data_IF_725733464590
#
_entry.id   IF_725733464590
#
_cell.length_a   1.000
_cell.length_b   1.000
_cell.length_c   1.000
_cell.angle_alpha   90.00
_cell.angle_beta   90.00
_cell.angle_gamma   90.00
#
_symmetry.space_group_name_H-M   'P 1'
#
loop_
_entity.id
_entity.type
_entity.pdbx_description
1 polymer ?
#
# COMPACT_ATOMS: atom_id res chain seq x y z
N UNK A 1 3.49 -13.71 -9.17
CA UNK A 1 1.95 -13.73 -8.51
C UNK A 1 1.04 -13.65 -9.70
N UNK A 2 -0.08 -13.69 -9.01
CA UNK A 2 -1.49 -13.66 -10.03
C UNK A 2 -2.74 -14.01 -9.99
N UNK A 3 -4.05 -13.17 -10.63
CA UNK A 3 -5.24 -12.78 -9.73
C UNK A 3 -5.72 -14.25 -10.83
N UNK A 4 -6.42 -15.43 -10.39
CA UNK A 4 -7.95 -16.58 -11.29
C UNK A 4 -8.45 -15.89 -10.60
N UNK A 5 -9.84 -16.53 -11.68
CA UNK A 5 -10.99 -16.62 -11.49
C UNK A 5 -11.53 -17.67 -10.08
N UNK A 6 -12.28 -17.89 -8.86
CA UNK A 6 -12.70 -18.55 -8.30
C UNK A 6 -13.27 -19.25 -8.74
N UNK A 7 -12.75 -20.98 -8.62
CA UNK A 7 -13.28 -22.14 -9.47
C UNK A 7 -13.59 -23.52 -8.55
N UNK A 8 -13.89 -24.35 -8.46
CA UNK A 8 -14.51 -25.50 -7.76
C UNK A 8 -12.31 -26.23 -7.87
N UNK A 9 -11.83 -25.99 -8.86
CA UNK A 9 -10.10 -25.75 -8.61
C UNK A 9 -9.84 -25.74 -7.42
N UNK A 10 -10.16 -24.62 -6.78
CA UNK A 10 -9.56 -23.61 -5.74
C UNK A 10 -9.83 -24.51 -4.44
N UNK A 11 -11.17 -25.96 -3.98
CA UNK A 11 -11.56 -26.08 -2.90
C UNK A 11 -10.64 -26.26 -1.91
N UNK A 12 -9.45 -27.05 -1.82
CA UNK A 12 -8.98 -27.41 -1.02
C UNK A 12 -7.88 -26.25 -0.11
N UNK A 13 -7.67 -24.87 -1.11
CA UNK A 13 -6.53 -23.69 -0.89
C UNK A 13 -7.55 -23.08 -0.09
N UNK A 14 -9.23 -22.83 -0.33
CA UNK A 14 -10.59 -22.19 0.28
C UNK A 14 -10.41 -23.29 1.50
N UNK A 15 -10.56 -24.00 1.68
CA UNK A 15 -10.58 -25.30 2.90
C UNK A 15 -9.96 -24.73 3.70
N UNK A 16 -8.30 -24.94 3.34
CA UNK A 16 -7.01 -24.74 4.41
C UNK A 16 -7.59 -23.01 4.93
N UNK A 17 -7.87 -21.90 4.32
CA UNK A 17 -8.29 -20.97 4.29
C UNK A 17 -9.04 -21.01 5.36
N UNK A 18 -10.10 -21.65 5.44
CA UNK A 18 -11.42 -21.67 6.07
C UNK A 18 -10.96 -22.57 7.97
N UNK A 19 -9.80 -23.10 7.46
CA UNK A 19 -9.49 -23.83 8.80
C UNK A 19 -8.06 -22.92 9.78
N UNK A 20 -7.22 -21.94 9.12
CA UNK A 20 -7.06 -20.92 9.42
C UNK A 20 -7.18 -19.89 10.26
N UNK A 21 -7.24 -20.44 12.03
CA UNK A 21 -7.72 -19.51 13.13
C UNK A 21 -6.97 -17.90 12.79
N UNK A 22 -6.14 -17.76 11.97
CA UNK A 22 -6.02 -16.47 12.41
C UNK A 22 -6.53 -15.32 11.37
N UNK A 23 -7.16 -16.04 10.32
CA UNK A 23 -8.27 -15.36 9.64
C UNK A 23 -9.75 -15.71 9.73
N UNK A 24 -10.30 -17.07 10.01
CA UNK A 24 -11.54 -17.56 10.15
C UNK A 24 -11.68 -16.41 11.51
N UNK A 25 -11.12 -16.23 12.07
CA UNK A 25 -11.46 -15.20 13.57
C UNK A 25 -12.05 -13.94 13.28
N UNK A 26 -12.17 -13.60 12.25
CA UNK A 26 -12.12 -11.94 11.87
C UNK A 26 -12.98 -12.51 10.49
N UNK A 27 -12.54 -12.89 9.96
CA UNK A 27 -13.44 -13.54 8.11
C UNK A 27 -14.06 -14.60 8.54
N UNK A 28 -15.30 -14.66 7.86
CA UNK A 28 -15.26 -16.12 7.77
C UNK A 28 -15.59 -16.89 8.83
N UNK A 29 -16.65 -16.59 9.95
CA UNK A 29 -16.53 -17.08 11.39
C UNK A 29 -17.74 -17.80 10.63
N UNK A 30 -18.76 -17.67 10.21
CA UNK A 30 -20.00 -18.88 9.36
C UNK A 30 -19.39 -19.84 9.30
N UNK A 31 -17.52 -19.70 8.89
CA UNK A 31 -17.14 -21.55 8.14
C UNK A 31 -16.61 -21.93 9.00
N UNK A 32 -16.49 -21.56 10.33
CA UNK A 32 -16.41 -22.36 11.42
C UNK A 32 -16.17 -23.80 11.26
N UNK A 33 -15.36 -24.83 11.34
CA UNK A 33 -15.15 -26.06 11.15
C UNK A 33 -16.13 -26.25 10.17
N UNK A 34 -16.84 -26.14 8.71
CA UNK A 34 -16.83 -26.70 7.73
C UNK A 34 -16.07 -27.50 6.94
N UNK A 35 -17.09 -29.05 6.45
CA UNK A 35 -16.36 -29.57 5.62
C UNK A 35 -15.68 -29.64 4.52
N UNK A 36 -14.89 -30.19 3.52
CA UNK A 36 -14.48 -29.92 2.44
C UNK A 36 -15.84 -30.34 1.79
N UNK A 37 -16.37 -30.73 1.67
CA UNK A 37 -17.79 -31.32 0.65
C UNK A 37 -18.59 -29.61 0.66
N UNK A 38 -18.78 -28.78 1.86
CA UNK A 38 -19.80 -27.94 2.03
C UNK A 38 -18.59 -26.53 1.59
N UNK A 39 -17.17 -26.61 1.61
CA UNK A 39 -16.76 -26.06 0.77
C UNK A 39 -16.99 -25.63 -0.87
N UNK A 40 -17.46 -27.09 -1.52
CA UNK A 40 -17.81 -26.87 -2.56
C UNK A 40 -18.85 -26.19 -3.10
N UNK A 41 -19.60 -26.36 -2.23
CA UNK A 41 -21.45 -25.86 -2.55
C UNK A 41 -20.91 -24.32 -2.20
N UNK A 42 -19.81 -23.76 -1.11
CA UNK A 42 -20.19 -22.10 -1.10
C UNK A 42 -19.16 -21.71 -1.77
N UNK A 43 -18.07 -22.32 -2.76
CA UNK A 43 -17.27 -21.82 -4.21
C UNK A 43 -18.38 -21.78 -4.95
N UNK A 44 -19.43 -22.95 -5.20
CA UNK A 44 -20.51 -22.82 -6.40
C UNK A 44 -21.24 -21.74 -6.12
N UNK A 45 -21.87 -21.15 -4.92
CA UNK A 45 -23.00 -20.28 -4.62
C UNK A 45 -22.05 -19.21 -4.86
N UNK A 46 -20.97 -18.91 -4.60
CA UNK A 46 -20.04 -17.47 -5.14
C UNK A 46 -19.81 -17.03 -6.40
N UNK A 47 -19.63 -18.16 -7.21
CA UNK A 47 -19.19 -18.15 -8.49
C UNK A 47 -20.79 -18.00 -9.38
N UNK A 48 -21.60 -18.16 -8.98
CA UNK A 48 -23.04 -17.95 -9.80
C UNK A 48 -23.74 -16.83 -8.97
N UNK A 49 -23.27 -16.06 -8.13
CA UNK A 49 -23.55 -14.70 -7.46
C UNK A 49 -23.11 -13.65 -8.34
N UNK A 50 -24.11 -13.30 -9.56
CA UNK A 50 -23.45 -12.08 -10.30
C UNK A 50 -23.48 -11.04 -9.74
N UNK A 51 -23.71 -10.72 -8.80
CA UNK A 51 -23.28 -9.23 -7.52
C UNK A 51 -22.19 -9.42 -7.21
N UNK A 52 -21.41 -10.67 -7.28
CA UNK A 52 -20.13 -10.51 -6.46
C UNK A 52 -19.15 -11.38 -7.44
N UNK A 53 -18.16 -10.70 -7.15
CA UNK A 53 -16.52 -11.52 -8.06
C UNK A 53 -15.73 -11.56 -7.16
N UNK A 54 -14.85 -13.11 -7.08
CA UNK A 54 -14.35 -13.61 -6.52
C UNK A 54 -13.00 -13.98 -7.26
N UNK A 55 -11.32 -13.27 -6.86
CA UNK A 55 -10.61 -13.51 -7.57
C UNK A 55 -9.36 -14.56 -6.76
N UNK A 56 -8.81 -15.54 -6.75
CA UNK A 56 -7.74 -16.35 -6.15
C UNK A 56 -6.49 -15.86 -6.15
N UNK A 57 -5.65 -15.41 -4.78
CA UNK A 57 -4.23 -14.84 -5.33
C UNK A 57 -3.71 -15.96 -5.23
N UNK A 58 -3.04 -16.34 -6.41
CA UNK A 58 -1.76 -17.74 -6.56
C UNK A 58 -0.19 -16.75 -6.42
N UNK A 59 0.65 -17.93 -5.75
CA UNK A 59 1.96 -17.52 -6.13
C UNK A 59 2.69 -17.77 -7.05
N UNK A 60 3.83 -17.75 -7.70
CA UNK A 60 4.73 -17.87 -8.82
C UNK A 60 4.95 -19.62 -9.18
N UNK A 61 4.74 -19.89 -7.72
CA UNK A 61 4.83 -21.52 -7.85
C UNK A 61 3.41 -22.06 -8.27
N UNK A 62 2.25 -21.58 -7.99
CA UNK A 62 0.69 -22.17 -8.21
C UNK A 62 0.50 -22.79 -7.13
N UNK A 63 0.75 -22.15 -5.85
CA UNK A 63 0.11 -22.08 -4.76
C UNK A 63 -1.10 -21.70 -4.41
N UNK A 64 -2.08 -21.51 -3.74
CA UNK A 64 -3.50 -21.05 -2.80
C UNK A 64 -3.20 -19.50 -1.99
N UNK A 65 -2.68 -18.63 -1.99
CA UNK A 65 -2.77 -17.65 -1.09
C UNK A 65 -3.94 -17.57 -0.35
N UNK A 66 -4.45 -17.15 -1.13
CA UNK A 66 -6.05 -16.10 -0.59
C UNK A 66 -6.71 -15.96 -1.33
N UNK A 67 -8.20 -15.33 -1.40
CA UNK A 67 -8.83 -15.01 -2.03
C UNK A 67 -9.22 -13.24 -1.60
N UNK A 68 -9.59 -12.84 -3.11
CA UNK A 68 -9.95 -11.08 -2.97
C UNK A 68 -11.20 -11.01 -3.37
N UNK A 69 -12.19 -10.22 -3.00
CA UNK A 69 -13.40 -10.19 -3.73
C UNK A 69 -14.35 -8.60 -3.56
N UNK A 70 -14.86 -8.48 -4.49
CA UNK A 70 -16.17 -7.43 -4.44
C UNK A 70 -16.85 -8.29 -4.35
N UNK A 71 -17.83 -7.64 -3.68
CA UNK A 71 -18.92 -7.89 -3.04
C UNK A 71 -20.06 -6.84 -2.95
N UNK A 72 -21.43 -6.88 -3.02
CA UNK A 72 -22.82 -6.10 -2.76
C UNK A 72 -22.37 -4.97 -4.10
N UNK A 73 -22.23 -5.77 -5.01
CA UNK A 73 -21.98 -4.87 -6.51
C UNK A 73 -22.87 -4.08 -6.72
N UNK A 74 -22.87 -2.79 -6.22
CA UNK A 74 -23.96 -1.61 -6.59
C UNK A 74 -24.01 -1.11 -7.79
N UNK A 75 -24.36 -1.84 -9.37
CA UNK A 75 -23.84 -0.50 -10.86
C UNK A 75 -24.93 0.74 -10.61
N UNK A 76 -26.09 0.67 -9.75
CA UNK A 76 -26.63 2.41 -9.88
C UNK A 76 -25.83 3.33 -9.10
N UNK A 77 -25.69 2.86 -7.70
CA UNK A 77 -24.41 3.61 -7.31
C UNK A 77 -23.35 3.86 -7.85
N UNK A 78 -22.53 2.65 -7.99
CA UNK A 78 -21.76 2.41 -8.63
C UNK A 78 -20.81 2.32 -7.30
N UNK A 79 -20.56 1.26 -6.93
CA UNK A 79 -20.25 0.83 -5.27
C UNK A 79 -20.08 -0.38 -5.28
N UNK A 80 -19.03 -0.99 -4.42
CA UNK A 80 -19.08 -2.33 -3.87
C UNK A 80 -18.15 -2.42 -2.67
N UNK A 81 -18.21 -3.61 -2.06
CA UNK A 81 -16.89 -3.53 -0.42
C UNK A 81 -16.34 -4.75 -1.06
N UNK A 82 -15.41 -4.54 -0.69
CA UNK A 82 -13.97 -5.48 -0.50
C UNK A 82 -14.04 -6.33 0.61
N UNK A 83 -13.84 -7.50 0.15
CA UNK A 83 -12.75 -7.80 0.87
C UNK A 83 -11.36 -8.72 0.71
N UNK A 84 -10.78 -9.03 1.27
CA UNK A 84 -10.01 -9.81 1.19
C UNK A 84 -9.21 -10.86 2.45
N UNK A 85 -9.07 -11.65 2.46
CA UNK A 85 -8.37 -12.74 3.04
C UNK A 85 -6.86 -14.02 2.06
N UNK A 86 -6.02 -13.58 3.26
CA UNK A 86 -4.43 -14.48 3.04
C UNK A 86 -4.72 -15.39 3.58
N UNK A 87 -3.72 -16.54 3.74
CA UNK A 87 -3.48 -17.45 4.77
C UNK A 87 -2.41 -17.02 5.43
N UNK A 88 -2.17 -17.56 6.55
CA UNK A 88 -1.40 -16.63 7.37
C UNK A 88 -0.04 -17.22 7.47
N UNK A 89 0.12 -18.60 6.63
CA UNK A 89 1.63 -18.69 6.05
C UNK A 89 2.43 -17.91 5.21
N UNK A 90 1.25 -17.03 4.46
CA UNK A 90 1.45 -15.81 3.54
C UNK A 90 1.65 -14.55 3.91
N UNK A 91 1.34 -14.04 5.37
CA UNK A 91 1.82 -13.21 5.93
C UNK A 91 2.57 -12.58 5.30
N UNK A 92 2.70 -10.72 5.33
CA UNK A 92 4.10 -9.77 5.27
C UNK A 92 4.67 -10.26 3.82
N UNK A 93 4.23 -10.81 2.89
CA UNK A 93 5.16 -11.47 1.49
C UNK A 93 4.35 -10.59 0.46
N UNK A 94 3.97 -9.37 0.72
CA UNK A 94 2.73 -8.55 -0.55
C UNK A 94 1.87 -8.84 -0.87
N UNK A 95 1.47 -10.53 -0.49
CA UNK A 95 -0.15 -10.77 -1.45
C UNK A 95 -0.95 -9.98 -1.49
N UNK A 96 -1.11 -9.95 -0.04
CA UNK A 96 -2.75 -9.17 -0.08
C UNK A 96 -2.70 -7.55 -0.28
N UNK A 97 -1.85 -7.24 -0.40
CA UNK A 97 -1.46 -5.80 -1.16
C UNK A 97 -1.48 -6.01 -2.62
N UNK A 98 -1.00 -7.09 -3.44
CA UNK A 98 -0.88 -7.05 -4.78
C UNK A 98 -2.62 -7.48 -5.18
N UNK A 99 -3.08 -8.44 -4.33
CA UNK A 99 -4.86 -8.49 -4.79
C UNK A 99 -5.50 -7.57 -4.91
N UNK A 100 -5.31 -6.44 -3.07
CA UNK A 100 -5.75 -5.14 -3.46
C UNK A 100 -5.95 -4.42 -4.39
N UNK A 101 -4.21 -3.92 -5.01
CA UNK A 101 -4.63 -3.41 -6.09
C UNK A 101 -4.80 -4.01 -7.30
N UNK A 102 -4.58 -5.59 -7.45
CA UNK A 102 -5.66 -5.79 -8.55
C UNK A 102 -7.03 -5.34 -8.78
N UNK A 103 -7.96 -5.99 -7.67
CA UNK A 103 -9.23 -6.19 -7.58
C UNK A 103 -9.60 -4.83 -7.48
N UNK A 104 -8.83 -3.54 -7.28
CA UNK A 104 -9.30 -1.88 -7.13
C UNK A 104 -9.04 -1.90 -8.80
N UNK A 105 -8.19 -1.86 -9.51
CA UNK A 105 -8.13 -1.94 -10.52
C UNK A 105 -9.09 -2.70 -12.00
N UNK A 106 -9.41 -3.48 -11.54
CA UNK A 106 -10.41 -4.09 -11.75
C UNK A 106 -12.23 -3.47 -12.11
N UNK A 107 -11.85 -2.96 -10.63
CA UNK A 107 -13.03 -2.19 -10.40
C UNK A 107 -13.56 -1.38 -10.49
N UNK A 108 -12.20 0.02 -10.47
CA UNK A 108 -12.62 1.19 -11.34
C UNK A 108 -12.53 1.29 -12.93
N UNK A 109 -11.67 0.23 -13.34
CA UNK A 109 -11.02 0.22 -14.73
C UNK A 109 -12.21 -0.23 -15.98
N UNK A 110 -12.52 -1.81 -15.39
CA UNK A 110 -13.60 -2.70 -15.96
C UNK A 110 -14.84 -2.46 -15.68
N UNK A 111 -15.34 -2.26 -14.26
CA UNK A 111 -16.60 -2.26 -13.90
C UNK A 111 -17.44 -0.72 -13.66
N UNK A 112 -16.58 0.21 -14.13
CA UNK A 112 -16.10 1.84 -13.53
C UNK A 112 -17.34 1.86 -12.75
N UNK A 113 -16.58 1.39 -11.43
CA UNK A 113 -17.35 1.75 -10.16
C UNK A 113 -16.76 3.23 -9.20
N UNK A 114 -17.38 3.73 -8.94
CA UNK A 114 -16.75 5.30 -8.57
C UNK A 114 -16.50 4.82 -7.08
N UNK A 115 -16.56 4.04 -6.00
CA UNK A 115 -16.52 4.04 -4.54
C UNK A 115 -16.23 2.40 -4.41
N UNK A 116 -14.66 1.80 -3.68
CA UNK A 116 -14.91 0.62 -2.99
C UNK A 116 -15.39 0.98 -1.57
N UNK A 117 -15.64 0.02 -0.35
CA UNK A 117 -15.75 0.21 0.55
C UNK A 117 -15.50 -0.89 1.15
N UNK A 118 -14.71 -1.20 2.82
CA UNK A 118 -14.82 -2.10 3.43
C UNK A 118 -14.40 -1.82 5.27
N UNK A 119 -14.72 -2.64 6.03
CA UNK A 119 -14.43 -2.25 7.31
C UNK A 119 -13.83 -3.95 7.77
N UNK A 120 -13.12 -3.01 8.56
CA UNK A 120 -11.50 -3.70 9.61
C UNK A 120 -12.53 -3.97 11.34
N UNK A 121 -12.49 -5.16 11.76
CA UNK A 121 -12.70 -5.13 13.17
C UNK A 121 -11.41 -4.57 14.42
N UNK A 122 -11.40 -3.36 15.05
CA UNK A 122 -10.58 -3.17 15.67
C UNK A 122 -9.89 -3.70 16.30
N UNK A 123 -10.40 -5.27 16.60
CA UNK A 123 -9.45 -6.78 16.95
C UNK A 123 -8.75 -6.95 16.10
N UNK A 124 -8.87 -6.86 14.73
CA UNK A 124 -7.50 -7.00 14.03
C UNK A 124 -6.57 -6.17 13.80
N UNK A 125 -5.51 -6.20 14.83
CA UNK A 125 -4.61 -4.84 14.51
C UNK A 125 -3.54 -5.25 13.23
N UNK A 126 -3.59 -6.82 12.79
CA UNK A 126 -2.73 -6.58 11.46
C UNK A 126 -3.47 -6.23 10.31
N UNK A 127 -4.61 -6.23 10.23
CA UNK A 127 -5.52 -5.91 8.94
C UNK A 127 -5.39 -4.09 9.21
N UNK A 128 -6.03 -3.92 10.48
CA UNK A 128 -5.59 -2.02 10.71
C UNK A 128 -4.45 -1.46 10.15
N UNK A 129 -3.25 -2.00 10.77
CA UNK A 129 -2.22 -1.55 10.35
C UNK A 129 -1.76 -1.89 8.29
N UNK A 130 -2.23 -3.03 8.22
CA UNK A 130 -1.93 -3.18 6.64
C UNK A 130 -2.91 -1.74 6.06
N UNK A 131 -3.78 -1.65 6.05
CA UNK A 131 -4.97 -0.77 5.50
C UNK A 131 -4.18 0.94 6.05
N UNK A 132 -3.93 1.42 7.17
CA UNK A 132 -3.24 2.30 7.33
C UNK A 132 -1.42 2.51 6.60
N UNK A 133 -1.12 1.15 6.59
CA UNK A 133 0.01 1.59 6.26
C UNK A 133 -0.23 2.14 4.37
N UNK A 134 -0.86 1.81 3.92
CA UNK A 134 -1.23 1.73 2.68
C UNK A 134 -2.08 3.14 2.16
N UNK A 135 -2.65 3.98 3.33
CA UNK A 135 -3.12 5.05 3.54
C UNK A 135 -4.67 5.64 3.17
N UNK A 136 -5.10 4.23 2.93
CA UNK A 136 -6.48 4.28 2.59
C UNK A 136 -7.33 5.18 3.60
N UNK A 137 -8.02 5.93 2.89
CA UNK A 137 -8.98 6.75 4.11
C UNK A 137 -9.90 6.36 4.46
N UNK A 138 -10.17 6.72 5.90
CA UNK A 138 -11.32 5.96 6.54
C UNK A 138 -12.77 6.98 5.98
N UNK A 139 -13.90 6.07 6.22
CA UNK A 139 -14.89 6.42 6.14
C UNK A 139 -16.03 6.11 7.45
N UNK A 140 -15.80 7.49 7.54
CA UNK A 140 -16.83 7.49 8.89
C UNK A 140 -18.45 8.04 8.56
N UNK A 141 -18.82 8.59 7.68
CA UNK A 141 -19.95 9.00 7.77
C UNK A 141 -20.46 8.78 6.18
N UNK A 142 -20.09 8.53 5.20
CA UNK A 142 -20.49 8.74 3.86
C UNK A 142 -20.70 7.01 3.04
N UNK A 143 -20.59 5.57 4.16
CA UNK A 143 -20.74 4.71 3.72
C UNK A 143 -22.02 4.45 2.86
N UNK A 144 -22.45 3.31 1.75
CA UNK A 144 -23.75 2.91 1.30
C UNK A 144 -24.12 2.30 2.31
N UNK A 145 -25.41 2.72 2.46
CA UNK A 145 -26.49 1.69 3.22
C UNK A 145 -26.90 0.63 3.27
N UNK A 146 -26.44 -0.31 1.98
CA UNK A 146 -26.41 -1.44 1.64
C UNK A 146 -25.25 -2.40 2.47
N UNK A 147 -23.86 -1.63 1.90
CA UNK A 147 -22.83 -2.09 2.63
C UNK A 147 -22.91 -2.39 4.34
N UNK A 148 -23.64 -0.70 4.48
CA UNK A 148 -23.19 -0.70 6.34
C UNK A 148 -24.67 -1.70 7.07
N UNK A 149 -25.33 -1.92 6.56
CA UNK A 149 -26.59 -2.58 7.06
C UNK A 149 -26.57 -4.03 7.22
N UNK A 150 -25.19 -4.55 6.41
CA UNK A 150 -24.44 -6.08 6.14
C UNK A 150 -23.75 -6.19 7.55
N UNK A 151 -22.90 -5.50 8.36
CA UNK A 151 -22.26 -5.47 9.50
C UNK A 151 -23.45 -4.74 10.62
N UNK A 152 -24.30 -4.41 10.49
CA UNK A 152 -25.63 -3.78 11.83
C UNK A 152 -24.98 -4.74 13.24
N UNK A 153 -24.93 -5.78 13.03
CA UNK A 153 -24.73 -6.30 14.19
C UNK A 153 -23.15 -6.56 14.59
N UNK A 154 -22.52 -6.13 13.91
CA UNK A 154 -20.92 -5.67 14.31
C UNK A 154 -20.38 -4.75 15.12
N UNK A 155 -20.14 -4.83 16.08
CA UNK A 155 -19.92 -3.28 17.09
C UNK A 155 -18.44 -3.33 16.45
N UNK A 156 -18.06 -1.98 16.46
CA UNK A 156 -16.24 -1.86 16.86
C UNK A 156 -15.77 -1.77 15.74
N UNK A 157 -16.14 -1.29 14.51
CA UNK A 157 -15.51 -1.53 13.26
C UNK A 157 -14.82 -0.07 13.01
N UNK A 158 -13.69 0.02 11.85
CA UNK A 158 -13.56 0.42 11.40
C UNK A 158 -13.83 0.41 9.71
N UNK A 159 -13.92 1.48 9.23
CA UNK A 159 -14.60 2.01 7.58
C UNK A 159 -13.28 2.50 7.20
N UNK A 160 -13.29 2.21 5.91
CA UNK A 160 -11.91 2.71 4.45
C UNK A 160 -13.25 2.48 3.26
N UNK A 161 -12.41 3.57 2.40
CA UNK A 161 -13.12 3.99 0.82
C UNK A 161 -11.78 4.22 0.24
N UNK A 162 -11.71 3.45 -0.85
CA UNK A 162 -10.94 4.02 -2.35
C UNK A 162 -12.13 4.32 -3.38
N UNK A 163 -11.91 5.86 -3.23
CA UNK A 163 -12.72 6.46 -4.58
C UNK A 163 -11.85 6.28 -5.95
N UNK A 164 -12.58 6.23 -6.66
CA UNK A 164 -12.47 6.57 -8.58
C UNK A 164 -11.82 7.90 -8.68
N UNK A 165 -10.31 8.02 -8.86
CA UNK A 165 -9.51 8.86 -8.94
C UNK A 165 -8.51 8.79 -7.71
N UNK A 166 -8.39 8.61 -6.65
CA UNK A 166 -7.93 8.21 -5.60
C UNK A 166 -6.50 7.79 -5.57
N UNK A 167 -5.85 8.53 -5.35
CA UNK A 167 -4.13 7.73 -6.11
C UNK A 167 -3.32 6.59 -5.58
N UNK A 168 -4.71 5.49 -5.20
CA UNK A 168 -4.61 4.23 -5.30
C UNK A 168 -3.16 3.91 -6.26
N UNK A 169 -2.78 4.15 -7.47
CA UNK A 169 -1.76 3.33 -8.14
C UNK A 169 -0.78 4.29 -7.92
N UNK A 170 -0.18 5.23 -6.96
CA UNK A 170 1.09 5.90 -6.72
C UNK A 170 1.08 4.99 -5.54
N UNK A 171 0.36 4.67 -4.52
CA UNK A 171 0.12 3.80 -3.55
C UNK A 171 1.00 1.76 -4.50
N UNK A 172 0.44 2.13 -5.87
CA UNK A 172 0.56 0.59 -6.47
C UNK A 172 2.27 0.84 -6.84
N UNK A 173 3.14 1.80 -6.99
CA UNK A 173 4.17 2.24 -7.78
C UNK A 173 5.28 1.90 -6.03
N UNK A 174 4.33 1.76 -5.00
CA UNK A 174 4.94 1.61 -3.69
C UNK A 174 5.19 0.67 -3.30
N UNK A 175 6.08 -0.26 -4.32
CA UNK A 175 6.33 -1.80 -3.64
C UNK A 175 7.41 -1.44 -2.41
N UNK A 176 7.32 -0.55 -1.53
CA UNK A 176 7.57 -0.16 -0.28
C UNK A 176 7.06 -0.97 0.85
N UNK A 177 7.88 -1.51 1.52
CA UNK A 177 7.57 -2.03 2.63
C UNK A 177 7.86 -0.93 3.97
N UNK A 178 8.04 0.54 3.64
CA UNK A 178 8.16 1.62 4.57
C UNK A 178 7.11 1.98 4.10
N UNK A 179 6.68 2.38 5.49
CA UNK A 179 5.45 3.20 5.52
C UNK A 179 5.61 4.89 5.87
N UNK A 180 5.08 5.03 5.45
CA UNK A 180 5.42 6.83 4.99
C UNK A 180 6.21 7.15 3.44
N UNK A 181 6.34 5.79 3.23
CA UNK A 181 7.34 6.48 1.87
C UNK A 181 6.64 6.10 0.85
N UNK A 182 6.36 7.05 -0.47
CA UNK A 182 5.71 7.07 -1.47
C UNK A 182 6.46 6.97 -2.82
N UNK A 183 6.47 6.24 -3.88
CA UNK A 183 6.98 6.24 -4.68
C UNK A 183 5.98 6.95 -5.85
N UNK A 184 6.37 8.00 -6.64
CA UNK A 184 5.81 9.12 -6.88
C UNK A 184 6.33 9.34 -8.43
N UNK A 185 5.13 9.27 -9.36
CA UNK A 185 5.45 9.77 -10.77
C UNK A 185 5.44 10.94 -11.03
N UNK A 186 6.44 11.82 -11.72
CA UNK A 186 7.08 13.19 -11.49
C UNK A 186 6.83 13.13 -13.40
N UNK A 187 5.64 13.77 -13.86
CA UNK A 187 5.58 14.04 -15.21
C UNK A 187 6.13 14.72 -15.81
N UNK A 188 6.03 13.88 -16.95
CA UNK A 188 7.23 13.99 -18.29
C UNK A 188 6.22 13.87 -19.46
N UNK A 189 6.58 15.22 -20.24
CA UNK A 189 6.43 15.67 -21.47
C UNK A 189 7.69 15.51 -22.15
N UNK A 190 7.41 14.56 -23.74
CA UNK A 190 8.32 14.14 -24.38
C UNK A 190 8.12 15.66 -25.33
N UNK A 191 9.71 16.04 -25.76
CA UNK A 191 9.42 17.02 -26.85
C UNK A 191 10.20 16.50 -28.18
N UNK A 192 9.84 16.93 -29.27
CA UNK A 192 10.32 16.09 -30.05
C UNK A 192 11.34 16.73 -30.86
N UNK A 193 12.63 16.35 -30.70
CA UNK A 193 13.68 16.56 -30.83
C UNK A 193 14.73 17.45 -29.87
N UNK A 194 13.55 18.12 -29.10
CA UNK A 194 14.15 19.09 -27.57
C UNK A 194 14.30 18.33 -26.36
N UNK A 195 14.41 17.46 -26.35
CA UNK A 195 14.24 16.58 -25.12
C UNK A 195 13.02 16.33 -24.51
N UNK A 196 13.06 16.56 -23.06
CA UNK A 196 12.07 16.00 -22.11
C UNK A 196 11.66 17.03 -20.85
N UNK A 197 10.76 17.66 -20.70
CA UNK A 197 10.36 18.21 -19.67
C UNK A 197 9.50 17.43 -18.25
N UNK A 198 10.49 18.37 -17.70
CA UNK A 198 9.95 17.07 -16.07
C UNK A 198 9.44 18.04 -15.04
N UNK A 199 8.60 17.89 -14.23
CA UNK A 199 7.79 18.76 -13.26
C UNK A 199 7.14 18.35 -12.72
N UNK A 200 6.51 18.76 -11.42
CA UNK A 200 5.85 18.21 -10.08
C UNK A 200 4.94 19.72 -9.81
N UNK A 201 3.84 19.41 -9.10
CA UNK A 201 3.21 20.77 -8.94
C UNK A 201 2.97 20.63 -6.73
N UNK A 202 2.99 21.58 -6.19
CA UNK A 202 2.08 21.51 -5.02
C UNK A 202 0.84 20.98 -4.89
N UNK A 203 0.45 20.41 -3.79
CA UNK A 203 -0.61 19.80 -3.29
C UNK A 203 -1.75 19.29 -4.52
N UNK A 204 -0.69 18.91 -5.62
CA UNK A 204 -1.58 17.94 -6.67
C UNK A 204 -0.75 16.61 -6.91
N UNK A 205 0.44 16.46 -7.36
CA UNK A 205 1.53 15.76 -7.53
C UNK A 205 2.28 15.19 -5.98
N UNK A 206 2.23 16.47 -5.47
CA UNK A 206 3.31 16.08 -4.19
C UNK A 206 2.37 16.48 -2.81
N UNK A 207 2.43 16.20 -1.62
CA UNK A 207 1.15 16.28 -0.38
C UNK A 207 1.64 17.15 0.17
N UNK A 208 2.23 18.25 0.19
CA UNK A 208 2.87 19.40 0.79
C UNK A 208 3.51 20.50 -0.07
N UNK A 209 3.54 21.76 0.69
CA UNK A 209 3.72 22.92 0.13
C UNK A 209 5.63 22.86 -0.10
N UNK A 210 5.95 22.93 -1.09
CA UNK A 210 7.33 23.09 -1.07
C UNK A 210 7.86 24.68 -0.58
N UNK A 211 9.00 24.89 0.71
CA UNK A 211 9.35 25.67 1.07
C UNK A 211 10.41 26.21 0.48
N UNK A 212 11.66 24.58 0.66
CA UNK A 212 13.16 24.36 0.06
C UNK A 212 13.35 23.58 -0.81
N UNK A 213 13.82 23.86 -1.86
CA UNK A 213 14.79 23.03 -2.39
C UNK A 213 16.00 23.21 -2.66
N UNK A 214 16.93 21.82 -3.08
CA UNK A 214 18.77 21.74 -2.89
C UNK A 214 18.27 20.13 -3.62
N UNK A 215 19.75 20.35 -3.99
CA UNK A 215 20.51 19.42 -4.69
C UNK A 215 21.63 19.01 -3.94
N UNK A 216 22.56 17.34 -4.54
CA UNK A 216 23.65 17.28 -3.86
C UNK A 216 24.09 16.62 -5.22
N UNK A 217 25.25 16.93 -5.75
CA UNK A 217 26.21 16.67 -6.96
C UNK A 217 27.63 16.46 -6.56
N UNK A 218 28.60 15.62 -7.25
CA UNK A 218 30.00 15.58 -7.33
C UNK A 218 30.20 14.69 -6.19
N UNK A 219 29.14 13.82 -5.44
CA UNK A 219 29.56 12.66 -4.66
C UNK A 219 30.05 11.38 -5.30
N UNK A 220 31.62 11.31 -4.95
CA UNK A 220 32.11 9.97 -5.79
C UNK A 220 30.81 8.53 -5.86
N UNK A 221 31.12 7.97 -6.59
CA UNK A 221 30.56 6.60 -6.93
C UNK A 221 31.32 5.35 -5.39
N UNK A 222 30.52 4.51 -4.89
CA UNK A 222 30.41 3.97 -3.79
C UNK A 222 29.99 5.00 -2.58
N UNK A 223 29.92 5.66 -2.61
CA UNK A 223 30.09 7.13 -1.31
C UNK A 223 28.81 6.71 -0.91
N UNK A 224 28.19 6.42 0.65
CA UNK A 224 26.87 6.68 0.92
C UNK A 224 26.97 7.98 1.65
N UNK A 225 26.06 8.93 1.86
CA UNK A 225 25.60 9.70 2.72
C UNK A 225 23.80 9.70 3.17
N UNK A 226 23.61 10.72 4.04
CA UNK A 226 22.29 10.80 4.75
C UNK A 226 22.72 10.45 6.25
N UNK A 227 22.42 8.86 6.56
CA UNK A 227 22.41 8.67 8.14
C UNK A 227 21.70 9.43 9.04
N UNK A 228 20.57 9.57 8.62
CA UNK A 228 19.77 10.55 9.70
C UNK A 228 18.01 10.54 9.41
N UNK A 229 17.53 10.70 10.48
CA UNK A 229 16.01 11.31 10.32
C UNK A 229 15.93 12.40 10.43
N UNK A 230 14.45 12.99 9.94
CA UNK A 230 13.95 14.68 10.12
C UNK A 230 12.70 13.76 11.18
N UNK A 231 12.37 14.69 12.31
CA UNK A 231 11.28 14.83 12.86
C UNK A 231 9.74 15.18 12.53
N UNK A 232 9.98 16.09 11.74
CA UNK A 232 8.46 16.65 10.85
C UNK A 232 8.83 16.85 9.21
N UNK A 233 10.07 16.45 8.88
CA UNK A 233 10.36 17.23 7.58
C UNK A 233 9.83 16.48 6.62
N UNK A 234 9.06 16.49 5.23
CA UNK A 234 8.73 16.02 4.42
C UNK A 234 9.47 16.15 3.34
N UNK A 235 9.36 15.19 2.54
CA UNK A 235 10.60 15.50 1.61
C UNK A 235 10.25 14.61 0.20
N UNK A 236 10.37 15.55 -1.06
CA UNK A 236 10.46 14.48 -2.15
C UNK A 236 12.11 14.09 -2.88
N UNK A 237 11.97 13.07 -2.95
CA UNK A 237 13.55 13.01 -3.28
C UNK A 237 13.61 12.14 -4.54
N UNK A 238 14.49 12.39 -6.21
CA UNK A 238 14.28 12.33 -7.42
C UNK A 238 15.69 12.22 -7.45
N UNK A 239 16.25 11.70 -9.15
CA UNK A 239 17.40 11.29 -9.21
C UNK A 239 16.84 11.61 -10.22
N UNK A 240 17.36 13.13 -11.47
CA UNK A 240 17.29 13.42 -12.60
C UNK A 240 18.44 13.18 -13.87
N UNK A 241 19.57 12.61 -12.97
CA UNK A 241 20.75 11.91 -13.79
C UNK A 241 21.40 11.09 -12.63
N UNK A 242 21.68 10.20 -13.54
CA UNK A 242 22.43 8.94 -12.77
C UNK A 242 21.66 8.04 -12.28
N UNK A 243 22.26 6.99 -11.34
CA UNK A 243 21.85 6.19 -10.28
C UNK A 243 22.16 6.43 -8.88
N UNK A 244 21.19 6.15 -7.62
CA UNK A 244 21.42 6.47 -6.48
C UNK A 244 20.21 5.55 -5.99
N UNK A 245 20.64 4.39 -4.79
CA UNK A 245 20.05 3.70 -4.19
C UNK A 245 19.77 4.73 -3.11
N UNK A 246 18.27 4.37 -2.64
CA UNK A 246 17.61 5.27 -1.17
C UNK A 246 17.76 3.74 -0.33
N UNK A 247 18.26 3.84 1.13
CA UNK A 247 18.18 3.01 2.21
C UNK A 247 16.95 3.55 2.93
N UNK A 248 15.95 3.16 3.46
CA UNK A 248 15.37 3.98 3.80
C UNK A 248 14.36 2.75 4.74
N UNK A 249 14.41 3.10 6.30
CA UNK A 249 14.18 2.31 7.75
C UNK A 249 13.18 3.06 8.53
N UNK A 250 12.06 2.23 8.88
CA UNK A 250 11.05 3.02 10.00
C UNK A 250 10.39 2.03 10.36
N UNK A 251 9.75 2.46 11.85
CA UNK A 251 8.66 1.23 12.33
C UNK A 251 8.09 -0.20 11.88
N UNK A 252 8.04 0.12 10.44
CA UNK A 252 6.62 -0.69 9.19
C UNK A 252 8.11 -1.34 8.48
N UNK A 253 9.51 -1.17 8.47
CA UNK A 253 10.95 -1.90 8.10
C UNK A 253 11.54 -0.99 7.47
N UNK A 254 12.43 -1.83 6.59
CA UNK A 254 13.40 -1.66 5.66
C UNK A 254 13.49 -1.53 4.04
N UNK A 255 13.66 -0.74 3.73
CA UNK A 255 13.41 -1.32 2.02
C UNK A 255 14.94 -0.35 1.56
N UNK A 256 14.61 -0.61 0.47
CA UNK A 256 16.06 -0.17 -0.31
C UNK A 256 15.49 -0.15 -2.01
N UNK A 257 15.27 1.31 -2.90
CA UNK A 257 14.68 1.80 -3.78
C UNK A 257 16.20 2.82 -4.55
N UNK A 258 15.96 1.93 -6.05
CA UNK A 258 16.52 2.45 -6.80
C UNK A 258 16.12 3.58 -7.61
N UNK A 259 16.66 5.15 -7.90
CA UNK A 259 16.30 6.12 -8.44
C UNK A 259 17.53 6.52 -9.92
N UNK A 260 17.16 5.57 -10.67
CA UNK A 260 17.72 5.56 -11.65
C UNK A 260 16.58 5.92 -13.20
N UNK A 261 15.63 6.54 -13.03
CA UNK A 261 14.16 6.90 -14.00
C UNK A 261 14.45 8.22 -13.36
N UNK A 262 14.18 9.49 -14.40
CA UNK A 262 14.02 10.66 -13.69
C UNK A 262 12.68 11.33 -13.23
N UNK A 263 12.00 10.69 -14.12
CA UNK A 263 10.42 10.32 -13.85
C UNK A 263 9.57 9.68 -12.82
N UNK A 264 10.78 9.18 -11.47
CA UNK A 264 10.43 8.73 -10.75
C UNK A 264 10.96 9.68 -9.25
N UNK A 265 9.91 9.51 -8.36
CA UNK A 265 10.49 10.35 -7.32
C UNK A 265 9.96 9.38 -6.13
N UNK A 266 10.93 9.87 -4.77
CA UNK A 266 10.24 9.33 -3.41
C UNK A 266 9.54 10.35 -2.57
N UNK A 267 8.40 10.29 -1.91
CA UNK A 267 7.87 11.57 -1.01
C UNK A 267 8.03 10.06 0.51
N UNK A 268 9.01 10.97 1.61
CA UNK A 268 8.77 10.61 2.54
C UNK A 268 8.31 11.72 3.76
N UNK A 269 7.30 11.22 4.19
CA UNK A 269 6.44 12.42 5.00
C UNK A 269 6.66 11.95 6.48
N UNK A 270 7.19 10.45 6.73
CA UNK A 270 7.05 10.29 8.46
C UNK A 270 8.67 9.56 9.05
N UNK A 271 8.76 10.36 10.36
CA UNK A 271 10.46 9.54 10.99
C UNK A 271 10.93 8.39 10.15
N UNK A 272 12.00 8.61 9.21
CA UNK A 272 12.21 7.74 8.50
C UNK A 272 13.85 7.99 8.54
N UNK A 273 14.80 6.95 8.71
CA UNK A 273 15.92 6.74 8.75
C UNK A 273 16.16 6.85 7.40
N UNK A 274 17.51 7.50 6.78
CA UNK A 274 17.84 7.27 5.58
C UNK A 274 19.26 7.55 5.25
N UNK A 275 19.95 6.53 4.12
CA UNK A 275 20.78 6.25 3.31
C UNK A 275 20.82 6.49 2.11
N UNK A 276 21.30 7.18 1.66
CA UNK A 276 21.50 7.18 -0.29
C UNK A 276 22.91 6.79 -0.40
N UNK A 277 22.91 5.65 -1.14
CA UNK A 277 24.27 5.14 -2.18
C UNK A 277 24.56 6.12 -3.34
N UNK A 278 25.28 6.81 -4.08
CA UNK A 278 25.92 7.00 -4.90
C UNK A 278 26.13 5.84 -5.90
N UNK A 279 25.36 4.88 -6.93
CA UNK A 279 25.58 4.04 -7.87
C UNK A 279 26.25 4.53 -9.14
N UNK A 280 26.17 5.96 -9.51
CA UNK A 280 26.87 5.71 -10.61
C UNK A 280 27.63 7.49 -10.19
N UNK A 281 28.66 7.89 -11.11
CA UNK A 281 29.52 8.61 -11.02
C UNK A 281 28.56 9.85 -11.42
N UNK A 282 28.97 11.18 -10.88
CA UNK A 282 28.24 12.24 -11.07
C UNK A 282 26.41 12.44 -11.11
N UNK A 283 26.21 11.39 -10.30
CA UNK A 283 24.92 11.21 -10.01
C UNK A 283 24.47 12.64 -9.30
N UNK A 284 22.63 13.25 -9.84
CA UNK A 284 22.63 14.28 -8.66
C UNK A 284 21.23 13.59 -8.68
N UNK A 285 21.26 14.05 -6.62
CA UNK A 285 19.93 13.76 -5.90
C UNK A 285 19.21 15.56 -5.94
N UNK A 286 18.13 15.53 -6.15
CA UNK A 286 17.43 16.60 -5.61
C UNK A 286 16.41 16.38 -5.11
N UNK A 287 15.77 17.31 -3.74
CA UNK A 287 15.35 17.01 -2.71
C UNK A 287 14.67 18.83 -2.89
N UNK A 288 12.73 18.13 -3.29
CA UNK A 288 12.10 19.42 -2.26
C UNK A 288 12.09 18.78 -0.96
N UNK A 289 11.60 20.07 -0.28
CA UNK A 289 11.17 20.26 1.23
C UNK A 289 9.89 20.89 1.55
N UNK A 290 9.30 20.36 2.39
CA UNK A 290 7.93 20.90 3.15
C UNK A 290 8.35 22.33 4.15
N UNK A 291 9.83 22.18 4.52
CA UNK A 291 10.21 23.38 5.48
C UNK A 291 11.40 23.65 5.16
N UNK A 292 11.81 25.05 6.08
CA UNK A 292 12.98 25.92 5.86
C UNK A 292 14.49 24.47 6.32
N UNK A 293 15.40 24.92 6.22
CA UNK A 293 16.05 24.03 7.31
C UNK A 293 16.30 24.40 8.46
N UNK A 294 16.15 23.44 9.38
CA UNK A 294 16.17 23.63 10.96
C UNK A 294 17.06 22.29 11.12
N UNK A 295 17.91 22.84 11.98
CA UNK A 295 19.09 21.56 12.67
C UNK A 295 18.30 20.96 13.62
N UNK A 296 17.47 21.50 14.50
CA UNK A 296 16.57 20.76 15.49
C UNK A 296 15.41 19.68 15.15
N UNK A 297 15.73 19.48 13.53
CA UNK A 297 14.48 18.84 13.24
C UNK A 297 15.29 16.98 12.86
N UNK A 298 16.62 17.28 12.70
CA UNK A 298 17.64 16.25 12.44
C UNK A 298 17.31 15.51 13.67
N UNK A 299 17.90 13.89 13.48
CA UNK A 299 17.83 12.78 14.09
C UNK A 299 18.93 12.13 13.75
N UNK A 300 20.22 12.47 14.53
CA UNK A 300 21.20 11.86 13.74
C UNK A 300 21.90 10.71 14.36
N UNK A 301 21.84 10.45 15.65
CA UNK A 301 21.91 9.17 16.28
C UNK A 301 20.97 8.14 15.74
N UNK A 302 21.42 7.21 15.61
CA UNK A 302 20.93 5.81 14.82
C UNK A 302 20.42 5.10 15.98
N UNK A 303 20.70 4.67 17.11
CA UNK A 303 20.19 4.39 18.65
C UNK A 303 19.31 5.33 19.39
N UNK A 304 19.04 6.46 19.24
CA UNK A 304 18.26 7.36 19.12
C UNK A 304 16.93 7.31 18.29
N UNK A 305 17.18 7.04 16.78
CA UNK A 305 16.44 6.88 16.63
C UNK A 305 15.49 5.68 16.59
N UNK A 306 16.29 3.97 16.50
CA UNK A 306 15.60 2.96 16.76
C UNK A 306 14.89 3.28 18.26
N UNK A 307 15.36 3.93 19.17
CA UNK A 307 14.32 3.91 20.63
C UNK A 307 12.98 4.53 20.35
N UNK A 308 13.16 5.43 20.08
CA UNK A 308 12.37 6.48 20.17
C UNK A 308 11.09 6.18 18.62
N UNK A 309 11.28 5.63 17.69
CA UNK A 309 10.67 5.80 16.16
C UNK A 309 10.56 4.11 15.78
N UNK A 310 11.29 3.31 16.51
CA UNK A 310 11.31 1.95 16.05
C UNK A 310 10.47 0.93 16.81
N UNK A 311 11.43 1.24 18.04
CA UNK A 311 10.91 0.37 19.34
C UNK A 311 9.78 1.11 20.61
N UNK A 312 9.86 2.15 20.72
CA UNK A 312 8.87 3.51 21.41
C UNK A 312 7.71 3.30 21.50
N UNK A 313 6.72 2.30 21.02
CA UNK A 313 5.63 1.89 21.30
C UNK A 313 5.30 0.24 21.85
N UNK A 314 6.33 -0.28 22.63
CA UNK A 314 6.44 -1.72 23.18
C UNK A 314 5.96 -1.29 24.80
N UNK A 315 6.00 -0.23 25.26
CA UNK A 315 5.83 -0.03 26.98
C UNK A 315 4.61 1.04 27.31
N UNK A 316 3.48 0.41 26.97
CA UNK A 316 2.03 1.57 27.31
C UNK A 316 1.04 0.49 26.89
N UNK A 317 0.81 -0.48 27.89
CA UNK A 317 -0.64 -1.08 27.72
C UNK A 317 -0.65 -2.47 27.34
#
# INVERSE_FOLDING_TARGET
MQLMDLSLNHADGMYRLFQDKNVVDFIYREYAGISRIEVKSVIQNKVENSDEIHKVIMNDENEFVGIVSLTNINKTEETAELLISVSSNFFTKGYAWYGVCEILKYAFNFLNLRGIYWCVSNRNPRALQFFNKHRFNTADEDIPYEIKSRHINENDLRWYVCLKGDDFENAILSKGNVAGCKIVKIKTIPTVEAGELSFFETHKDIPFEIKRMYYITKVPEGMRRGFHAHKNLRQLLFCPYGKIQLILENNWGREEIELSDPSIGVVIEEPTWREMLWMQRDSVLCVAASDYYDVDDYIRDYDEFKKDYLYGNKEGE
#
